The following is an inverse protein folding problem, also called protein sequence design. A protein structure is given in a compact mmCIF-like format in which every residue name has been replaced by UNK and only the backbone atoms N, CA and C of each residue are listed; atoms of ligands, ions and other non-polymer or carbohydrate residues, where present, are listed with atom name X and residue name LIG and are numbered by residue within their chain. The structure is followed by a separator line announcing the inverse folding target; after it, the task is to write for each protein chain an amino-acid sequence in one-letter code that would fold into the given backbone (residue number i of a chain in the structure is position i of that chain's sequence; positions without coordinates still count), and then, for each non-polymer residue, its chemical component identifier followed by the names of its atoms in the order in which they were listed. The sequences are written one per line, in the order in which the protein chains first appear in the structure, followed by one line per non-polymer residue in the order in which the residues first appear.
data_IF_654911073466
#
_entry.id   IF_654911073466
#
_cell.length_a   1.000
_cell.length_b   1.000
_cell.length_c   1.000
_cell.angle_alpha   90.00
_cell.angle_beta   90.00
_cell.angle_gamma   90.00
#
_symmetry.space_group_name_H-M   'P 1'
#
loop_
_entity.id
_entity.type
_entity.pdbx_description
1 polymer ?
#
# COMPACT_ATOMS: atom_id res chain seq x y z
N UNK A 1 37.65 44.75 -5.02
CA UNK A 1 36.68 44.76 -3.77
C UNK A 1 35.22 44.41 -4.23
N UNK A 2 35.51 42.72 -3.75
CA UNK A 2 35.41 42.13 -2.70
C UNK A 2 33.93 42.02 -1.86
N UNK A 3 33.65 40.93 -2.11
CA UNK A 3 32.35 40.15 -1.29
C UNK A 3 31.13 40.74 -0.85
N UNK A 4 30.02 40.57 -1.12
CA UNK A 4 29.55 39.43 -0.25
C UNK A 4 29.09 38.08 -0.86
N UNK A 5 28.96 36.97 -0.16
CA UNK A 5 28.99 35.66 -0.31
C UNK A 5 27.65 35.66 0.80
N UNK A 6 26.59 35.84 0.23
CA UNK A 6 25.37 35.38 1.66
C UNK A 6 25.02 33.87 1.58
N UNK A 7 26.10 33.41 2.18
CA UNK A 7 25.49 32.11 3.43
C UNK A 7 24.40 31.91 3.17
N UNK A 8 23.73 30.26 3.06
CA UNK A 8 22.40 29.70 3.12
C UNK A 8 23.06 28.38 3.15
N UNK A 9 24.34 27.92 3.64
CA UNK A 9 24.65 26.24 3.81
C UNK A 9 24.34 26.65 5.75
N UNK A 10 23.02 26.36 6.27
CA UNK A 10 22.65 25.58 7.53
C UNK A 10 21.10 25.18 7.24
N UNK A 11 20.68 23.98 7.71
CA UNK A 11 19.30 23.58 7.72
C UNK A 11 18.36 24.11 8.55
N UNK A 12 17.41 23.72 7.34
CA UNK A 12 16.01 23.35 8.22
C UNK A 12 15.14 24.68 7.57
N UNK A 13 14.26 23.92 6.88
CA UNK A 13 12.93 24.74 6.04
C UNK A 13 12.77 24.67 4.59
N UNK A 14 12.41 23.67 4.48
CA UNK A 14 11.67 23.63 3.23
C UNK A 14 10.63 24.53 2.92
N UNK A 15 10.68 25.45 2.89
CA UNK A 15 9.54 26.30 2.21
C UNK A 15 9.63 26.71 0.86
N UNK A 16 8.20 26.47 0.06
CA UNK A 16 8.26 26.65 -1.33
C UNK A 16 7.78 27.63 -1.47
N UNK A 17 7.86 29.01 -2.06
CA UNK A 17 7.48 30.41 -2.64
C UNK A 17 7.23 30.00 -3.98
N UNK A 18 5.98 30.23 -4.20
CA UNK A 18 5.44 29.65 -5.66
C UNK A 18 6.28 30.30 -6.87
N UNK A 19 6.63 29.37 -7.74
CA UNK A 19 5.90 29.97 -9.78
C UNK A 19 6.60 29.26 -10.42
N UNK A 20 5.96 28.06 -11.12
CA UNK A 20 6.28 28.09 -12.85
C UNK A 20 7.20 26.22 -12.26
N UNK A 21 6.83 25.67 -13.56
CA UNK A 21 6.71 23.66 -13.83
C UNK A 21 8.61 23.36 -13.71
N UNK A 22 8.61 22.53 -12.78
CA UNK A 22 10.27 22.09 -13.07
C UNK A 22 10.91 21.92 -12.00
N UNK A 23 10.54 22.80 -10.73
CA UNK A 23 11.57 22.67 -9.79
C UNK A 23 11.83 21.26 -8.77
N UNK A 24 12.67 20.84 -8.96
CA UNK A 24 12.80 19.24 -7.97
C UNK A 24 12.79 19.40 -6.47
N UNK A 25 11.62 18.78 -6.41
CA UNK A 25 11.20 18.48 -4.84
C UNK A 25 12.18 17.75 -3.82
N UNK A 26 12.59 16.99 -4.56
CA UNK A 26 13.55 16.55 -4.04
C UNK A 26 14.19 15.16 -4.50
N UNK A 27 15.72 14.85 -4.71
CA UNK A 27 16.34 13.84 -5.66
C UNK A 27 17.51 13.00 -4.89
N UNK A 28 17.81 11.65 -5.55
CA UNK A 28 18.35 10.79 -4.38
C UNK A 28 18.58 9.43 -5.29
N UNK A 29 19.56 8.96 -4.76
CA UNK A 29 19.48 7.36 -4.86
C UNK A 29 18.74 6.43 -4.48
N UNK A 30 17.84 5.69 -5.05
CA UNK A 30 16.66 4.25 -4.27
C UNK A 30 17.46 3.22 -5.12
N UNK A 31 17.01 1.99 -4.55
CA UNK A 31 16.56 1.01 -5.48
C UNK A 31 15.31 0.89 -6.01
N UNK A 32 15.11 0.69 -7.34
CA UNK A 32 13.94 0.21 -7.54
C UNK A 32 14.02 -0.87 -8.16
N UNK A 33 12.48 -1.95 -7.86
CA UNK A 33 12.55 -3.50 -8.64
C UNK A 33 11.68 -2.88 -9.69
N UNK A 34 12.38 -3.91 -10.89
CA UNK A 34 11.71 -4.33 -11.90
C UNK A 34 10.43 -4.80 -11.74
N UNK A 35 9.65 -3.85 -12.49
CA UNK A 35 7.79 -4.52 -12.93
C UNK A 35 8.03 -6.09 -13.36
N UNK A 36 8.78 -6.38 -14.38
CA UNK A 36 8.90 -7.72 -14.97
C UNK A 36 9.49 -8.36 -14.28
N UNK A 37 10.83 -8.29 -15.05
CA UNK A 37 11.91 -8.91 -14.25
C UNK A 37 12.19 -8.54 -12.50
N UNK A 38 11.85 -8.92 -11.52
CA UNK A 38 11.96 -8.77 -10.05
C UNK A 38 13.22 -8.29 -9.30
N UNK A 39 13.89 -7.53 -10.38
CA UNK A 39 15.24 -7.65 -10.18
C UNK A 39 15.34 -5.65 -9.54
N UNK A 40 16.46 -5.72 -8.71
CA UNK A 40 16.64 -4.39 -7.92
C UNK A 40 18.11 -3.57 -8.87
N UNK A 41 17.48 -2.50 -9.08
CA UNK A 41 18.54 -1.59 -9.94
C UNK A 41 18.47 -0.47 -8.86
N UNK A 42 19.75 0.21 -8.78
CA UNK A 42 20.05 1.22 -8.34
C UNK A 42 19.59 2.84 -9.87
N UNK A 43 18.89 3.52 -9.42
CA UNK A 43 18.53 4.63 -10.20
C UNK A 43 18.43 5.64 -9.38
N UNK A 44 18.57 6.77 -9.91
CA UNK A 44 18.15 8.02 -9.24
C UNK A 44 16.93 8.67 -9.58
N UNK A 45 16.97 9.55 -8.52
CA UNK A 45 15.46 10.01 -8.94
C UNK A 45 15.32 10.94 -8.79
N UNK A 46 14.22 12.16 -9.48
CA UNK A 46 13.93 13.13 -9.44
C UNK A 46 12.76 13.56 -9.28
N UNK A 47 11.74 13.84 -8.02
CA UNK A 47 10.72 13.84 -7.91
C UNK A 47 10.49 15.58 -8.04
N UNK A 48 9.29 15.93 -9.28
CA UNK A 48 8.92 17.21 -9.22
C UNK A 48 7.15 17.39 -9.36
N UNK A 49 6.91 18.25 -9.09
CA UNK A 49 4.88 18.55 -9.15
C UNK A 49 4.88 17.66 -10.41
N UNK A 50 3.66 16.55 -9.97
CA UNK A 50 2.97 15.98 -10.93
C UNK A 50 3.97 14.53 -11.98
N UNK A 51 5.05 14.15 -11.82
CA UNK A 51 5.65 13.09 -11.96
C UNK A 51 7.40 12.81 -11.12
N UNK A 52 7.60 12.18 -11.42
CA UNK A 52 9.04 11.39 -10.81
C UNK A 52 10.03 10.58 -11.98
N UNK A 53 10.91 11.16 -12.20
CA UNK A 53 11.68 10.79 -13.71
C UNK A 53 13.04 9.79 -12.82
N UNK A 54 13.34 8.82 -13.36
CA UNK A 54 14.84 7.97 -12.89
C UNK A 54 15.46 7.59 -14.02
N UNK A 55 16.73 7.66 -13.70
CA UNK A 55 17.70 7.75 -14.57
C UNK A 55 18.96 6.58 -13.97
N UNK A 56 19.62 6.31 -15.50
CA UNK A 56 20.66 5.19 -15.04
C UNK A 56 22.14 6.01 -14.65
N UNK A 57 22.95 5.46 -14.25
CA UNK A 57 24.47 5.62 -14.51
C UNK A 57 25.26 5.12 -15.30
N UNK A 58 25.56 5.90 -16.68
CA UNK A 58 26.16 5.54 -17.64
C UNK A 58 27.76 4.88 -17.50
N UNK A 59 27.94 5.81 -16.67
CA UNK A 59 29.12 5.45 -16.52
C UNK A 59 30.11 4.32 -15.31
N UNK A 60 30.44 3.56 -15.25
CA UNK A 60 31.62 2.48 -14.68
C UNK A 60 32.58 2.05 -14.72
N UNK A 61 33.55 3.38 -15.16
CA UNK A 61 35.09 3.39 -14.23
C UNK A 61 35.86 4.45 -14.73
N UNK A 62 35.34 5.95 -15.48
CA UNK A 62 36.67 6.73 -16.26
C UNK A 62 36.51 8.53 -16.11
N UNK A 63 34.53 8.33 -15.93
CA UNK A 63 35.23 10.19 -16.13
C UNK A 63 34.23 10.92 -14.69
N UNK A 64 35.00 11.88 -14.33
CA UNK A 64 34.79 12.89 -13.10
C UNK A 64 33.77 13.60 -12.73
N UNK A 65 32.80 13.19 -14.15
CA UNK A 65 30.98 13.58 -14.26
C UNK A 65 30.21 12.47 -14.14
N UNK A 66 29.68 12.42 -13.33
CA UNK A 66 28.17 11.12 -13.07
C UNK A 66 27.41 11.95 -14.75
N UNK A 67 27.64 10.59 -15.67
CA UNK A 67 26.47 10.62 -16.79
C UNK A 67 24.77 10.01 -16.48
N UNK A 68 24.25 11.03 -16.34
CA UNK A 68 23.04 10.32 -16.72
C UNK A 68 21.93 9.95 -17.29
N UNK A 69 21.49 8.60 -17.64
CA UNK A 69 20.62 8.69 -19.04
C UNK A 69 19.43 8.55 -18.18
N UNK A 70 18.05 9.45 -18.59
CA UNK A 70 16.72 9.01 -18.14
C UNK A 70 16.33 8.19 -18.86
N UNK A 71 15.68 6.97 -18.40
CA UNK A 71 15.02 5.75 -18.25
C UNK A 71 13.93 5.79 -18.23
N UNK A 72 13.03 6.66 -17.70
CA UNK A 72 12.03 6.51 -17.44
C UNK A 72 11.05 7.92 -16.65
N UNK A 73 9.96 7.83 -16.43
CA UNK A 73 9.00 8.72 -16.00
C UNK A 73 7.49 8.12 -15.38
N UNK A 74 7.59 8.46 -14.09
CA UNK A 74 6.50 7.77 -13.25
C UNK A 74 5.24 8.66 -12.99
N UNK A 75 3.97 8.90 -12.85
CA UNK A 75 3.56 9.90 -12.93
C UNK A 75 2.98 9.82 -11.01
N UNK A 76 2.89 11.12 -10.53
CA UNK A 76 2.50 11.10 -9.16
C UNK A 76 1.24 11.80 -8.87
N UNK A 77 0.24 11.93 -10.04
CA UNK A 77 -1.06 12.83 -9.55
C UNK A 77 -2.10 11.17 -8.81
N UNK A 78 -2.99 11.57 -8.06
CA UNK A 78 -3.39 10.52 -7.06
C UNK A 78 -2.69 9.64 -6.71
N UNK A 79 -1.39 9.54 -6.63
CA UNK A 79 -0.35 8.77 -5.73
C UNK A 79 -0.63 8.00 -4.23
N UNK A 80 -0.68 6.76 -4.48
CA UNK A 80 -0.81 6.37 -3.09
C UNK A 80 0.34 5.86 -2.90
N UNK A 81 1.28 6.24 -1.47
CA UNK A 81 2.54 5.69 -1.24
C UNK A 81 2.60 4.88 -0.12
N UNK A 82 2.79 3.31 0.07
CA UNK A 82 2.23 2.53 0.61
C UNK A 82 3.81 1.60 0.67
N UNK A 83 4.33 1.13 2.39
CA UNK A 83 5.14 0.03 2.94
C UNK A 83 4.85 -1.04 2.49
N UNK A 84 5.71 -2.06 1.60
CA UNK A 84 5.46 -3.12 0.78
C UNK A 84 5.39 -3.77 2.23
N UNK A 85 5.64 -5.16 2.36
CA UNK A 85 4.77 -6.26 3.33
C UNK A 85 5.62 -6.40 4.49
N UNK A 86 7.07 -6.42 3.90
CA UNK A 86 8.36 -6.50 4.58
C UNK A 86 8.30 -5.02 5.80
N UNK A 87 8.10 -4.32 4.83
CA UNK A 87 8.54 -2.53 6.07
C UNK A 87 7.21 -2.17 6.75
N UNK A 88 6.09 -3.12 6.54
CA UNK A 88 4.53 -2.85 7.11
C UNK A 88 4.68 -4.17 8.65
N UNK A 89 5.69 -5.32 7.85
CA UNK A 89 5.60 -6.04 8.87
C UNK A 89 6.63 -5.73 10.38
N UNK A 90 7.70 -4.97 9.84
CA UNK A 90 8.86 -4.58 10.75
C UNK A 90 8.37 -3.22 11.52
N UNK A 91 7.64 -2.01 10.80
CA UNK A 91 7.26 -1.10 11.33
C UNK A 91 6.21 -0.57 12.14
N UNK A 92 5.22 -1.23 11.89
CA UNK A 92 3.58 -1.14 12.15
C UNK A 92 3.24 -2.25 13.08
N UNK A 93 3.65 -3.79 12.80
CA UNK A 93 3.24 -4.89 13.44
C UNK A 93 4.21 -5.53 14.21
N UNK A 94 5.78 -4.77 14.34
CA UNK A 94 6.86 -4.94 15.32
C UNK A 94 7.77 -6.22 14.83
N UNK A 95 7.40 -6.99 13.63
CA UNK A 95 7.81 -8.00 13.31
C UNK A 95 8.97 -7.97 12.87
N UNK A 96 10.00 -8.76 13.69
CA UNK A 96 11.54 -8.94 13.50
C UNK A 96 11.55 -9.71 11.65
N UNK A 97 12.10 -9.05 11.06
CA UNK A 97 12.47 -9.58 9.82
C UNK A 97 13.02 -11.10 9.60
N UNK A 98 11.54 -11.56 9.29
CA UNK A 98 11.74 -12.97 8.66
C UNK A 98 13.36 -13.43 8.35
N UNK A 99 14.36 -14.43 8.81
CA UNK A 99 16.05 -14.62 8.32
C UNK A 99 16.34 -14.72 7.16
N UNK A 100 14.91 -15.08 6.71
CA UNK A 100 14.92 -16.27 5.16
C UNK A 100 14.35 -15.21 4.21
N UNK A 101 14.00 -14.46 4.29
CA UNK A 101 14.06 -13.09 3.20
C UNK A 101 15.50 -12.10 2.83
N UNK A 102 16.20 -13.27 2.55
CA UNK A 102 17.56 -12.49 2.04
C UNK A 102 17.31 -13.22 1.24
N UNK A 103 16.75 -12.61 -0.52
CA UNK A 103 16.79 -12.91 -1.86
C UNK A 103 18.64 -13.07 -1.78
N UNK A 104 19.07 -13.63 -1.77
CA UNK A 104 20.30 -13.66 -2.53
C UNK A 104 20.43 -12.96 -3.24
N UNK A 105 21.10 -12.48 -3.65
CA UNK A 105 21.26 -11.68 -5.52
C UNK A 105 21.43 -12.30 -6.13
N UNK A 106 20.90 -12.92 -6.85
CA UNK A 106 20.79 -14.02 -8.11
C UNK A 106 22.58 -13.49 -8.82
N UNK A 107 23.86 -14.36 -8.75
CA UNK A 107 24.99 -13.48 -8.85
C UNK A 107 24.61 -13.00 -9.88
N UNK A 108 25.15 -11.67 -10.34
CA UNK A 108 24.81 -10.92 -11.99
C UNK A 108 25.69 -9.68 -11.82
N UNK A 109 27.00 -9.78 -11.80
CA UNK A 109 27.80 -8.63 -12.30
C UNK A 109 27.71 -7.57 -11.29
N UNK A 110 27.09 -7.00 -10.33
CA UNK A 110 26.58 -6.31 -9.49
C UNK A 110 27.61 -6.43 -7.87
N UNK A 111 27.99 -7.33 -7.58
CA UNK A 111 29.02 -7.59 -6.31
C UNK A 111 30.77 -7.08 -7.07
N UNK A 112 31.00 -7.00 -8.21
CA UNK A 112 32.29 -6.48 -8.18
C UNK A 112 32.50 -4.80 -8.79
N UNK A 113 31.19 -4.32 -8.74
CA UNK A 113 30.99 -2.74 -9.05
C UNK A 113 31.21 -2.09 -7.89
N UNK A 114 30.73 -2.27 -6.59
CA UNK A 114 30.70 -1.96 -5.33
C UNK A 114 31.44 -1.68 -4.35
N UNK A 115 33.09 -2.30 -4.73
CA UNK A 115 34.05 -2.15 -3.95
C UNK A 115 34.10 -2.32 -2.27
N UNK A 116 33.15 -3.47 -2.07
CA UNK A 116 32.32 -3.60 -0.67
C UNK A 116 31.10 -4.86 -1.07
N UNK A 117 31.32 -5.89 -0.12
CA UNK A 117 29.90 -7.00 0.17
C UNK A 117 29.11 -5.97 1.13
N UNK A 118 28.38 -4.99 0.43
CA UNK A 118 27.48 -4.04 1.10
C UNK A 118 25.94 -4.99 0.73
N UNK A 119 25.43 -5.80 2.08
CA UNK A 119 24.12 -6.22 1.93
C UNK A 119 23.24 -5.47 1.75
N UNK A 120 22.49 -5.34 0.42
CA UNK A 120 21.80 -4.44 -0.13
C UNK A 120 20.27 -4.44 1.04
N UNK A 121 19.72 -3.98 1.94
CA UNK A 121 18.80 -4.32 2.72
C UNK A 121 17.45 -3.93 1.76
N UNK A 122 16.26 -4.62 2.14
CA UNK A 122 15.04 -4.12 1.62
C UNK A 122 13.70 -3.81 2.74
N UNK A 123 14.57 -3.56 3.38
CA UNK A 123 13.51 -3.36 4.61
C UNK A 123 12.70 -2.34 4.98
N UNK A 124 13.33 -1.03 4.24
CA UNK A 124 12.25 0.17 3.79
C UNK A 124 11.96 0.30 2.90
N UNK A 125 11.29 -0.80 1.88
CA UNK A 125 10.53 -0.64 1.05
C UNK A 125 9.28 0.24 0.75
N UNK A 126 9.01 0.49 -0.23
CA UNK A 126 7.64 1.37 -0.18
C UNK A 126 7.25 1.43 -2.18
N UNK A 127 6.38 1.39 -2.18
CA UNK A 127 5.56 1.59 -3.87
C UNK A 127 4.75 3.14 -3.78
N UNK A 128 5.00 3.51 -4.72
CA UNK A 128 3.92 4.66 -5.28
C UNK A 128 3.05 3.85 -6.74
N UNK A 129 1.84 3.99 -5.89
CA UNK A 129 0.72 3.47 -7.22
C UNK A 129 0.24 4.49 -7.67
N UNK A 130 -0.27 4.67 -9.15
CA UNK A 130 -0.71 5.69 -9.56
C UNK A 130 -0.95 4.93 -10.75
N UNK A 131 -2.10 5.65 -11.55
CA UNK A 131 -2.62 5.54 -13.23
C UNK A 131 -2.40 3.41 -13.07
N UNK A 132 -2.51 2.83 -12.71
CA UNK A 132 -3.23 1.73 -12.20
C UNK A 132 -1.62 0.88 -12.39
N UNK A 133 -0.75 2.15 -12.28
CA UNK A 133 0.99 1.54 -12.01
C UNK A 133 1.67 1.59 -11.06
N UNK A 134 2.52 0.79 -10.60
CA UNK A 134 3.41 0.39 -9.42
C UNK A 134 5.05 0.46 -9.15
N UNK A 135 5.75 1.52 -8.52
CA UNK A 135 6.73 1.88 -8.36
C UNK A 135 7.39 1.50 -7.35
N UNK A 136 8.02 0.19 -7.12
CA UNK A 136 8.26 -0.58 -5.68
C UNK A 136 10.13 -0.24 -5.44
N UNK A 137 9.96 0.45 -4.32
CA UNK A 137 11.23 1.54 -4.50
C UNK A 137 11.89 1.04 -2.60
N UNK A 138 13.14 1.37 -2.63
CA UNK A 138 13.82 0.78 -1.31
C UNK A 138 14.62 2.29 -0.94
N UNK A 139 14.78 2.54 0.02
CA UNK A 139 15.55 3.14 0.94
C UNK A 139 16.44 2.62 1.67
N UNK A 140 17.62 3.32 1.78
CA UNK A 140 19.13 2.88 2.71
C UNK A 140 18.82 3.05 4.14
N UNK A 141 17.57 3.03 4.85
CA UNK A 141 17.24 3.99 6.17
C UNK A 141 15.68 4.61 6.17
N UNK A 142 15.27 4.35 7.23
CA UNK A 142 14.05 4.23 7.66
C UNK A 142 13.82 5.85 7.43
N UNK A 143 14.73 7.07 7.79
CA UNK A 143 15.23 8.41 7.75
C UNK A 143 14.53 8.51 6.05
N UNK A 144 15.48 8.44 5.29
CA UNK A 144 15.27 8.73 3.74
C UNK A 144 14.44 7.93 3.24
N UNK A 145 13.57 7.00 3.46
CA UNK A 145 12.27 6.62 3.24
C UNK A 145 11.26 7.47 3.27
N UNK A 146 11.00 7.77 4.76
CA UNK A 146 10.23 9.12 5.47
C UNK A 146 10.10 10.26 4.75
N UNK A 147 11.51 10.52 4.37
CA UNK A 147 11.63 11.94 3.43
C UNK A 147 10.81 11.81 2.20
N UNK A 148 11.22 10.56 1.87
CA UNK A 148 10.56 10.48 0.15
C UNK A 148 9.30 10.30 0.53
N UNK A 149 8.70 9.42 0.98
CA UNK A 149 6.99 9.43 1.90
C UNK A 149 6.61 10.88 1.44
N UNK A 150 6.92 11.54 2.25
CA UNK A 150 6.59 12.68 2.83
C UNK A 150 6.82 14.14 1.67
N UNK A 151 7.88 13.35 0.71
CA UNK A 151 8.10 14.51 -0.42
C UNK A 151 7.37 14.28 -1.43
N UNK A 152 6.96 12.74 -1.66
CA UNK A 152 5.56 12.26 -2.83
C UNK A 152 4.49 12.92 -2.58
N UNK A 153 4.01 12.63 -0.90
CA UNK A 153 2.38 13.12 -0.94
C UNK A 153 2.39 14.73 -0.90
N UNK A 154 2.97 15.67 -0.41
CA UNK A 154 3.12 16.63 -0.83
C UNK A 154 2.97 17.05 -2.09
N UNK A 155 3.53 16.44 -3.10
CA UNK A 155 3.67 16.55 -4.19
C UNK A 155 2.20 16.35 -4.92
N UNK A 156 1.62 15.15 -4.40
CA UNK A 156 0.19 14.83 -4.84
C UNK A 156 -0.63 15.68 -4.27
N UNK A 157 -0.58 16.82 -3.06
CA UNK A 157 -1.75 17.29 -2.46
C UNK A 157 -1.59 18.75 -3.19
N UNK A 158 -0.55 19.31 -4.05
CA UNK A 158 -0.09 20.15 -4.88
C UNK A 158 -0.87 20.55 -5.87
N UNK A 159 -1.14 19.42 -6.67
CA UNK A 159 -1.56 19.68 -8.04
C UNK A 159 -3.29 19.26 -8.38
N UNK A 160 -4.10 20.61 -7.68
CA UNK A 160 -5.14 20.48 -7.85
C UNK A 160 -5.95 20.65 -9.14
N UNK A 161 -5.24 21.35 -10.23
CA UNK A 161 -5.44 21.70 -11.81
C UNK A 161 -5.30 20.68 -12.92
N UNK A 162 -6.11 19.76 -12.88
CA UNK A 162 -7.64 19.56 -13.02
C UNK A 162 -8.32 18.32 -12.65
N UNK A 163 -9.49 18.56 -12.73
CA UNK A 163 -10.71 17.82 -12.67
C UNK A 163 -11.02 17.46 -13.84
N UNK A 164 -10.19 16.63 -14.55
CA UNK A 164 -10.94 15.28 -15.15
C UNK A 164 -10.68 14.50 -14.47
N UNK A 165 -11.03 14.59 -13.35
CA UNK A 165 -11.65 13.00 -12.68
C UNK A 165 -11.04 12.31 -13.58
N UNK A 166 -10.49 11.39 -13.57
CA UNK A 166 -9.63 10.24 -14.34
C UNK A 166 -10.95 9.12 -14.12
N UNK A 167 -11.90 9.48 -14.94
CA UNK A 167 -13.17 8.81 -14.69
C UNK A 167 -12.78 7.54 -14.77
N UNK A 168 -11.79 6.41 -15.70
CA UNK A 168 -11.63 5.52 -15.76
C UNK A 168 -10.52 4.90 -14.16
N UNK A 169 -9.66 5.76 -13.94
CA UNK A 169 -9.20 5.72 -12.44
C UNK A 169 -9.49 6.28 -11.59
N UNK A 170 -10.23 6.66 -10.95
CA UNK A 170 -10.67 7.65 -9.43
C UNK A 170 -9.36 6.87 -8.52
N UNK A 171 -8.93 7.71 -7.86
CA UNK A 171 -8.47 7.23 -6.29
C UNK A 171 -9.29 6.70 -5.56
N UNK A 172 -8.96 5.21 -4.78
CA UNK A 172 -9.84 4.45 -4.12
C UNK A 172 -9.89 5.47 -2.87
N UNK A 173 -11.18 4.73 -2.23
CA UNK A 173 -12.02 5.52 -1.34
C UNK A 173 -11.43 5.20 0.13
N UNK A 174 -10.23 3.70 0.11
CA UNK A 174 -9.76 3.66 1.02
C UNK A 174 -8.72 2.57 0.67
N UNK A 175 -7.29 2.52 1.39
CA UNK A 175 -6.75 1.39 1.13
C UNK A 175 -5.95 1.24 2.76
N UNK A 176 -4.90 0.22 2.66
CA UNK A 176 -4.01 -0.90 3.64
C UNK A 176 -4.33 -2.42 3.69
N UNK A 177 -3.21 -2.73 4.56
CA UNK A 177 -2.73 -3.48 5.12
C UNK A 177 -4.15 -4.47 5.53
N UNK A 178 -4.35 -5.32 5.76
CA UNK A 178 -5.67 -6.67 6.52
C UNK A 178 -4.79 -7.76 6.77
N UNK A 179 -5.23 -8.23 7.91
CA UNK A 179 -4.93 -9.59 7.98
C UNK A 179 -6.43 -10.50 8.13
N UNK A 180 -6.00 -11.21 6.76
CA UNK A 180 -7.32 -12.14 6.44
C UNK A 180 -7.66 -13.09 6.85
N UNK A 181 -8.37 -13.72 7.99
CA UNK A 181 -8.77 -14.73 7.94
C UNK A 181 -10.19 -16.01 7.55
N UNK A 182 -9.73 -17.05 6.84
CA UNK A 182 -10.04 -17.65 6.08
C UNK A 182 -11.01 -18.63 6.91
N UNK A 183 -12.39 -18.54 6.47
CA UNK A 183 -13.81 -19.18 7.13
C UNK A 183 -13.36 -20.88 7.42
N UNK A 184 -12.65 -21.64 6.24
CA UNK A 184 -12.79 -22.99 6.00
C UNK A 184 -11.40 -23.00 6.97
N UNK A 185 -9.94 -22.82 6.98
CA UNK A 185 -8.81 -23.29 7.26
C UNK A 185 -8.19 -22.32 8.17
N UNK A 186 -8.46 -21.47 8.89
CA UNK A 186 -8.31 -20.61 10.50
C UNK A 186 -7.16 -19.56 9.69
N UNK A 187 -6.09 -20.13 8.95
CA UNK A 187 -5.12 -19.65 8.26
C UNK A 187 -5.02 -18.22 8.18
N UNK A 188 -4.37 -17.36 8.81
CA UNK A 188 -4.50 -15.71 8.55
C UNK A 188 -3.21 -15.53 7.38
N UNK A 189 -3.97 -14.52 6.93
CA UNK A 189 -3.17 -14.14 5.66
C UNK A 189 -3.05 -12.49 5.51
N UNK A 190 -1.46 -11.75 5.77
CA UNK A 190 -1.25 -10.11 5.39
C UNK A 190 -1.73 -10.19 4.05
N UNK A 191 -2.25 -9.42 3.46
CA UNK A 191 -2.93 -8.93 2.26
C UNK A 191 -3.17 -7.27 2.25
N UNK A 192 -2.84 -6.83 1.19
CA UNK A 192 -2.76 -4.87 1.34
C UNK A 192 -4.38 -5.54 0.07
N UNK A 193 -5.01 -4.07 0.80
CA UNK A 193 -6.49 -3.89 0.66
C UNK A 193 -6.58 -2.77 -0.69
N UNK A 194 -7.68 -2.77 -1.05
CA UNK A 194 -7.96 -1.67 -1.67
C UNK A 194 -9.49 -1.67 -2.44
N UNK A 195 -10.07 -0.59 -1.29
CA UNK A 195 -11.29 -0.43 -1.90
C UNK A 195 -11.63 0.60 -2.92
N UNK A 196 -12.21 0.47 -3.73
CA UNK A 196 -12.53 1.00 -5.00
C UNK A 196 -14.20 0.56 -5.82
N UNK A 197 -14.72 1.56 -6.19
CA UNK A 197 -16.15 1.11 -7.03
C UNK A 197 -16.80 0.03 -6.64
N UNK A 198 -17.47 0.07 -5.54
CA UNK A 198 -18.18 -1.02 -4.79
C UNK A 198 -17.82 -1.85 -4.78
N UNK A 199 -16.34 -2.46 -4.69
CA UNK A 199 -15.69 -3.57 -4.86
C UNK A 199 -14.29 -3.17 -3.99
N UNK A 200 -13.90 -4.94 -3.11
CA UNK A 200 -12.54 -4.73 -2.61
C UNK A 200 -11.76 -5.62 -2.64
N UNK A 201 -10.65 -5.29 -3.56
CA UNK A 201 -10.06 -5.96 -4.11
C UNK A 201 -8.81 -6.08 -3.44
N UNK A 202 -8.16 -7.30 -2.90
CA UNK A 202 -6.94 -7.50 -2.04
C UNK A 202 -5.75 -8.29 -3.11
N UNK A 203 -4.37 -7.96 -2.94
CA UNK A 203 -3.30 -8.45 -3.20
C UNK A 203 -2.16 -9.39 -2.20
N UNK A 204 -1.36 -9.87 -3.05
CA UNK A 204 -0.25 -10.17 -2.27
C UNK A 204 0.65 -9.49 -1.23
N UNK A 205 1.16 -8.49 -2.35
CA UNK A 205 1.50 -7.35 -1.25
C UNK A 205 0.98 -6.17 -2.11
N UNK A 206 1.09 -5.13 -1.35
CA UNK A 206 1.12 -3.84 -1.91
C UNK A 206 1.75 -3.67 -3.57
N UNK A 207 3.25 -4.22 -3.68
CA UNK A 207 4.09 -3.52 -4.91
C UNK A 207 3.39 -4.73 -5.90
N UNK A 208 2.12 -5.38 -6.00
CA UNK A 208 1.59 -6.25 -6.95
C UNK A 208 0.54 -5.06 -7.91
N UNK A 209 0.62 -5.41 -9.29
CA UNK A 209 -0.40 -5.13 -10.27
C UNK A 209 -1.23 -6.05 -10.62
N UNK A 210 -1.23 -7.13 -10.18
CA UNK A 210 -2.54 -8.17 -10.73
C UNK A 210 -3.21 -8.13 -8.70
N UNK A 211 -4.19 -8.22 -9.49
CA UNK A 211 -5.27 -8.23 -8.13
C UNK A 211 -5.39 -10.13 -7.85
N UNK A 212 -5.11 -10.13 -6.50
CA UNK A 212 -5.41 -11.35 -6.18
C UNK A 212 -7.08 -12.16 -5.99
N UNK A 213 -7.67 -11.62 -5.34
CA UNK A 213 -9.14 -11.07 -5.27
C UNK A 213 -9.82 -10.00 -5.96
N UNK A 214 -11.08 -9.94 -6.16
CA UNK A 214 -12.09 -9.21 -6.33
C UNK A 214 -12.96 -9.82 -5.82
N UNK A 215 -13.20 -8.44 -4.56
CA UNK A 215 -14.70 -8.91 -3.79
C UNK A 215 -15.96 -8.24 -3.77
N UNK A 216 -17.15 -8.57 -4.59
CA UNK A 216 -18.26 -7.25 -4.52
C UNK A 216 -18.20 -7.04 -3.19
N UNK A 217 -18.80 -5.76 -3.50
CA UNK A 217 -19.51 -5.50 -2.22
C UNK A 217 -21.31 -5.20 -2.65
N UNK A 218 -21.63 -5.93 -3.28
CA UNK A 218 -23.13 -5.77 -3.53
C UNK A 218 -23.64 -6.56 -2.48
N UNK A 219 -24.56 -6.07 -1.70
CA UNK A 219 -25.62 -6.60 -0.78
C UNK A 219 -24.93 -7.47 0.44
N UNK A 220 -23.91 -6.75 0.55
CA UNK A 220 -23.16 -6.87 1.67
C UNK A 220 -23.05 -6.27 3.43
N UNK A 221 -23.28 -7.15 4.14
CA UNK A 221 -23.18 -6.30 5.47
C UNK A 221 -21.68 -6.34 5.83
N UNK A 222 -21.17 -5.69 7.00
CA UNK A 222 -19.95 -5.60 7.31
C UNK A 222 -20.05 -4.70 9.30
N UNK A 223 -19.49 -5.35 9.83
CA UNK A 223 -20.00 -5.14 11.50
C UNK A 223 -18.50 -5.59 11.59
N UNK A 224 -18.33 -4.51 13.07
CA UNK A 224 -17.30 -4.90 14.23
C UNK A 224 -17.48 -6.18 14.85
N UNK A 225 -16.40 -7.01 14.68
CA UNK A 225 -16.20 -7.97 16.18
C UNK A 225 -16.09 -7.74 17.51
N UNK A 226 -17.07 -8.34 18.25
CA UNK A 226 -16.90 -7.60 19.77
C UNK A 226 -14.91 -7.95 20.16
N UNK A 227 -14.78 -6.85 21.13
CA UNK A 227 -13.59 -7.26 21.29
C UNK A 227 -13.66 -8.01 22.20
N UNK A 228 -12.16 -8.97 22.67
CA UNK A 228 -12.25 -10.02 23.08
C UNK A 228 -11.60 -9.01 24.72
N UNK A 229 -10.88 -7.97 24.28
CA UNK A 229 -10.32 -7.13 25.55
C UNK A 229 -11.14 -6.96 26.74
N UNK A 230 -10.82 -7.59 28.09
CA UNK A 230 -11.94 -6.89 28.89
C UNK A 230 -11.77 -5.42 29.53
N UNK A 231 -10.31 -4.97 29.06
CA UNK A 231 -9.89 -4.03 29.32
C UNK A 231 -10.97 -2.55 28.81
N UNK A 232 -11.66 -2.99 27.62
CA UNK A 232 -12.96 -1.99 27.03
C UNK A 232 -12.34 -1.26 25.43
N UNK A 233 -11.24 -1.79 25.22
CA UNK A 233 -10.95 -1.42 24.45
C UNK A 233 -11.31 -2.14 22.89
N UNK A 234 -11.41 -0.77 22.20
CA UNK A 234 -11.97 -1.07 20.80
C UNK A 234 -11.37 -2.36 19.75
N UNK A 235 -12.55 -3.48 18.81
CA UNK A 235 -12.30 -4.20 18.41
C UNK A 235 -11.56 -4.01 16.84
N UNK A 236 -10.08 -4.06 16.79
CA UNK A 236 -9.18 -4.44 15.62
C UNK A 236 -9.79 -5.04 14.39
N UNK A 237 -11.16 -6.00 15.19
CA UNK A 237 -11.61 -6.97 14.44
C UNK A 237 -12.47 -6.56 13.49
N UNK A 238 -12.92 -7.14 12.11
CA UNK A 238 -14.36 -7.04 11.44
C UNK A 238 -14.90 -8.18 10.44
N UNK A 239 -15.94 -8.71 10.12
CA UNK A 239 -16.28 -8.91 9.34
C UNK A 239 -17.02 -8.36 8.04
N UNK A 240 -17.17 -9.12 7.07
CA UNK A 240 -17.82 -8.41 5.63
C UNK A 240 -18.76 -10.10 5.31
N UNK A 241 -19.95 -9.59 5.54
CA UNK A 241 -20.90 -11.09 5.04
C UNK A 241 -21.50 -10.58 3.71
N UNK A 242 -21.79 -11.52 3.33
CA UNK A 242 -22.67 -11.37 1.60
C UNK A 242 -23.33 -12.58 1.62
N UNK A 243 -23.68 -12.58 0.11
CA UNK A 243 -24.28 -14.12 -0.77
C UNK A 243 -23.70 -15.15 -0.68
N UNK A 244 -21.98 -14.74 -0.83
CA UNK A 244 -20.97 -15.67 -1.24
C UNK A 244 -20.35 -16.53 -0.17
N UNK A 245 -20.37 -15.21 0.78
CA UNK A 245 -19.87 -15.85 1.87
C UNK A 245 -19.46 -15.08 3.21
N UNK A 246 -18.97 -15.42 4.25
CA UNK A 246 -18.30 -14.36 5.42
C UNK A 246 -16.79 -14.35 5.58
N UNK A 247 -16.25 -12.97 5.19
CA UNK A 247 -14.71 -12.99 5.49
C UNK A 247 -14.19 -12.01 6.38
N UNK A 248 -13.16 -12.65 7.35
CA UNK A 248 -12.74 -11.99 8.42
C UNK A 248 -11.53 -11.33 8.53
N UNK A 249 -11.65 -9.90 8.74
CA UNK A 249 -10.54 -8.62 8.52
C UNK A 249 -9.59 -8.55 10.38
N UNK A 250 -8.77 -8.45 10.18
CA UNK A 250 -8.16 -7.99 11.25
C UNK A 250 -7.21 -6.60 10.48
N UNK A 251 -7.29 -5.54 11.13
CA UNK A 251 -6.87 -4.18 10.77
C UNK A 251 -5.68 -4.02 11.99
N UNK A 252 -4.97 -2.97 11.77
CA UNK A 252 -3.53 -2.60 12.95
C UNK A 252 -3.99 -2.38 13.88
N UNK A 253 -5.23 -1.51 14.19
CA UNK A 253 -6.06 -1.54 15.31
C UNK A 253 -6.90 -1.25 15.45
N UNK A 254 -7.88 -0.64 16.54
CA UNK A 254 -9.67 -0.68 16.37
C UNK A 254 -9.83 0.77 15.45
N UNK A 255 -9.35 2.04 15.56
CA UNK A 255 -9.25 2.91 14.85
C UNK A 255 -9.31 2.56 13.26
N UNK A 256 -8.74 2.14 12.98
CA UNK A 256 -8.23 1.79 11.58
C UNK A 256 -9.56 0.77 11.03
N UNK A 257 -10.01 -0.36 11.86
CA UNK A 257 -11.15 -1.01 11.99
C UNK A 257 -12.48 -0.41 11.27
N UNK A 258 -12.78 0.56 12.23
CA UNK A 258 -13.47 1.36 12.51
C UNK A 258 -13.72 2.44 10.90
N UNK A 259 -12.45 2.63 10.61
CA UNK A 259 -12.62 3.55 9.52
C UNK A 259 -12.61 2.56 8.39
N UNK A 260 -12.04 1.11 8.21
CA UNK A 260 -12.55 0.08 7.16
C UNK A 260 -13.73 -0.26 7.07
N UNK A 261 -14.86 -0.01 8.32
CA UNK A 261 -16.12 -0.39 8.42
C UNK A 261 -17.23 0.56 7.77
N UNK A 262 -16.61 1.95 7.91
CA UNK A 262 -17.22 3.23 7.67
C UNK A 262 -16.96 3.05 6.00
N UNK A 263 -16.13 3.12 6.02
CA UNK A 263 -15.67 2.95 4.13
C UNK A 263 -16.44 1.80 3.40
N UNK A 264 -16.49 0.80 4.07
CA UNK A 264 -16.79 -0.29 3.50
C UNK A 264 -18.64 0.61 3.46
N UNK A 265 -19.40 0.42 4.55
CA UNK A 265 -20.32 0.47 5.01
C UNK A 265 -21.35 1.84 3.67
N UNK A 266 -20.36 2.95 3.30
CA UNK A 266 -20.66 3.83 2.48
C UNK A 266 -20.22 3.41 1.10
N UNK A 267 -19.68 2.27 0.09
CA UNK A 267 -19.24 1.87 -0.62
C UNK A 267 -20.30 0.36 -1.16
N UNK A 268 -21.45 -0.12 -0.30
CA UNK A 268 -21.88 -0.92 -0.72
C UNK A 268 -22.88 -0.59 -1.29
N UNK A 269 -22.96 -1.00 -2.67
CA UNK A 269 -24.21 -0.92 -3.36
C UNK A 269 -25.50 -2.40 -3.14
N UNK A 270 -26.52 -1.80 -2.78
CA UNK A 270 -27.79 -2.48 -2.26
C UNK A 270 -28.72 -2.67 -3.59
N UNK A 271 -28.99 -3.66 -4.02
CA UNK A 271 -29.75 -4.30 -5.43
C UNK A 271 -31.41 -3.45 -5.01
N UNK A 272 -31.84 -3.34 -5.93
CA UNK A 272 -33.32 -3.18 -6.00
C UNK A 272 -34.15 -4.62 -5.32
N UNK A 273 -33.65 -5.76 -5.85
CA UNK A 273 -34.35 -6.67 -5.35
C UNK A 273 -33.86 -6.99 -4.26
N UNK A 274 -33.46 -6.04 -3.17
CA UNK A 274 -33.09 -6.68 -2.00
C UNK A 274 -34.21 -6.56 -1.38
N UNK A 275 -33.91 -8.19 -0.53
CA UNK A 275 -35.11 -8.42 0.21
C UNK A 275 -34.71 -7.75 1.55
N UNK A 276 -35.58 -7.36 2.04
CA UNK A 276 -35.39 -6.95 3.70
C UNK A 276 -34.75 -8.24 4.41
N UNK A 277 -33.83 -8.13 5.22
CA UNK A 277 -33.03 -9.06 5.77
C UNK A 277 -33.80 -8.66 7.61
N UNK A 278 -35.05 -9.56 7.91
CA UNK A 278 -35.59 -9.92 9.04
C UNK A 278 -34.69 -9.76 10.81
N UNK A 279 -33.56 -10.96 10.17
CA UNK A 279 -32.85 -11.26 10.97
C UNK A 279 -31.73 -11.55 10.79
N UNK A 280 -30.53 -11.52 11.45
CA UNK A 280 -29.01 -11.77 11.20
C UNK A 280 -28.28 -12.43 12.37
N UNK A 281 -27.11 -13.57 12.15
CA UNK A 281 -26.10 -13.86 12.97
C UNK A 281 -25.72 -14.69 12.96
N UNK A 282 -24.90 -15.04 14.10
CA UNK A 282 -23.94 -16.45 14.11
C UNK A 282 -25.32 -17.04 14.86
N UNK A 283 -25.13 -18.59 14.96
CA UNK A 283 -25.96 -19.47 15.44
C UNK A 283 -25.14 -20.97 15.31
N UNK A 284 -25.44 -21.47 15.67
CA UNK A 284 -24.50 -22.97 16.10
C UNK A 284 -25.79 -24.05 15.67
N UNK A 285 -25.02 -24.39 14.20
CA UNK A 285 -25.90 -25.72 13.59
C UNK A 285 -25.11 -27.13 14.15
N UNK A 286 -26.35 -28.15 14.42
CA UNK A 286 -26.00 -29.52 14.51
C UNK A 286 -26.11 -30.18 13.30
N UNK A 287 -25.18 -30.70 12.94
CA UNK A 287 -24.88 -31.38 11.48
C UNK A 287 -25.61 -32.32 11.41
N UNK A 288 -26.48 -32.56 11.07
CA UNK A 288 -27.35 -34.14 11.16
C UNK A 288 -26.87 -35.38 10.85
N UNK A 289 -25.67 -35.36 9.58
CA UNK A 289 -25.11 -36.50 8.95
C UNK A 289 -23.98 -36.88 10.79
N UNK A 290 -23.41 -35.55 10.97
CA UNK A 290 -21.78 -36.01 11.70
C UNK A 290 -21.99 -35.80 13.29
N UNK A 291 -23.39 -35.27 13.74
CA UNK A 291 -23.71 -34.76 15.01
C UNK A 291 -22.57 -33.64 15.43
N UNK A 292 -21.59 -32.91 14.49
CA UNK A 292 -20.96 -31.59 14.74
C UNK A 292 -21.58 -30.47 14.75
N UNK A 293 -21.24 -29.48 16.40
CA UNK A 293 -22.01 -28.49 16.19
C UNK A 293 -20.60 -27.42 15.13
N UNK A 294 -21.10 -26.61 14.30
CA UNK A 294 -20.97 -25.67 13.28
C UNK A 294 -21.37 -24.40 13.90
N UNK A 295 -20.09 -23.06 13.46
CA UNK A 295 -21.48 -21.87 14.11
C UNK A 295 -20.98 -21.47 12.49
N UNK A 296 -22.18 -20.88 12.02
CA UNK A 296 -22.71 -20.51 10.97
C UNK A 296 -23.37 -19.29 11.03
N UNK A 297 -22.92 -18.08 9.76
CA UNK A 297 -23.74 -16.97 9.75
C UNK A 297 -25.39 -17.39 9.16
N UNK A 298 -26.24 -17.23 9.84
CA UNK A 298 -27.28 -16.98 9.16
C UNK A 298 -27.84 -15.72 8.67
N UNK A 299 -28.44 -15.44 8.00
CA UNK A 299 -29.83 -14.54 7.19
C UNK A 299 -30.98 -14.99 7.04
N UNK A 300 -31.89 -14.58 7.54
CA UNK A 300 -33.30 -14.48 7.72
C UNK A 300 -33.45 -13.16 6.42
N UNK A 301 -34.12 -13.56 5.36
CA UNK A 301 -34.63 -12.49 4.81
C UNK A 301 -35.78 -12.99 4.28
N UNK A 302 -37.00 -11.45 3.85
CA UNK A 302 -38.24 -11.41 4.12
C UNK A 302 -38.56 -12.36 2.92
N UNK A 303 -39.26 -13.40 2.55
CA UNK A 303 -39.87 -13.73 1.42
C UNK A 303 -41.26 -14.40 2.03
N UNK A 304 -42.21 -14.48 1.26
CA UNK A 304 -43.37 -15.08 1.36
C UNK A 304 -42.87 -16.72 0.56
#
# INVERSE_FOLDING_TARGET
MSLLMDENLTGKGLTIPETHEGHTVLEGWLLKRGAVVKNLKRRYFILSRGRMDYYHDLDKEKEKYLKLERKGTFPIHNAQVVYCRATYELLVLNKEPAAEVREKPQGGLFTKLMGGSEEVSTDFGFCVRSEGRVLMLYAKSKQEMDEWNKAITRCNEFDPVGPQLDTENPPPVKDGWLVKTSSTDAEQKLRYAVLYDGRMNYFEDSADEQVKVCMPLNDVRVELMPSTSEDGSGSSKFQVAGRDGVWFFEAANDFEANSWVEAIQQSVNFSPSWIPIQKEGWMVKLGHRTETLTRRYFVLSGGL
#
